data_IF_784366496436
#
_entry.id   IF_784366496436
#
_cell.length_a   1.000
_cell.length_b   1.000
_cell.length_c   1.000
_cell.angle_alpha   90.00
_cell.angle_beta   90.00
_cell.angle_gamma   90.00
#
_symmetry.space_group_name_H-M   'P 1'
#
loop_
_entity.id
_entity.type
_entity.pdbx_description
1 polymer ?
#
# COMPACT_ATOMS: atom_id res chain seq x y z
N UNK A 1 51.06 31.49 7.02
CA UNK A 1 51.34 30.27 6.53
C UNK A 1 49.59 29.63 7.27
N UNK A 2 48.83 30.08 6.36
CA UNK A 2 47.21 29.23 6.93
C UNK A 2 47.18 27.97 6.23
N UNK A 3 46.96 27.04 6.58
CA UNK A 3 46.72 25.59 6.23
C UNK A 3 45.08 25.70 5.99
N UNK A 4 44.54 25.59 4.83
CA UNK A 4 43.25 25.61 4.72
C UNK A 4 43.34 23.87 4.11
N UNK A 5 42.19 23.20 5.18
CA UNK A 5 42.25 22.30 5.21
C UNK A 5 40.53 21.77 4.47
N UNK A 6 40.29 21.73 3.48
CA UNK A 6 39.24 21.64 2.58
C UNK A 6 39.03 20.09 2.72
N UNK A 7 37.73 19.76 3.78
CA UNK A 7 37.27 18.36 3.94
C UNK A 7 36.27 18.28 2.71
N UNK A 8 36.63 17.58 1.70
CA UNK A 8 35.51 17.32 0.61
C UNK A 8 34.57 15.81 1.48
N UNK A 9 33.43 16.78 1.17
CA UNK A 9 32.35 15.82 1.57
C UNK A 9 31.86 15.32 0.29
N UNK A 10 32.76 13.71 0.62
CA UNK A 10 32.17 13.18 -0.83
C UNK A 10 31.48 12.61 -0.43
N UNK A 11 30.17 12.83 -1.30
CA UNK A 11 28.95 12.24 -1.17
C UNK A 11 28.45 11.57 -1.60
N UNK A 12 28.93 10.12 -0.60
CA UNK A 12 28.75 8.75 -1.70
C UNK A 12 27.22 8.50 -1.76
N UNK A 13 26.78 8.37 -2.86
CA UNK A 13 25.30 8.26 -3.47
C UNK A 13 25.21 6.62 -2.96
N UNK A 14 24.94 6.39 -2.28
CA UNK A 14 24.43 5.25 -1.33
C UNK A 14 23.27 4.89 -2.25
N UNK A 15 23.95 4.18 -2.95
CA UNK A 15 22.37 3.07 -4.19
C UNK A 15 22.13 1.80 -3.57
N UNK A 16 20.92 2.21 -2.84
CA UNK A 16 19.91 1.38 -2.00
C UNK A 16 19.95 0.48 -3.01
N UNK A 17 20.46 -0.64 -2.35
CA UNK A 17 19.84 -1.88 -3.56
C UNK A 17 18.84 -2.59 -2.87
N UNK A 18 17.49 -3.18 -3.70
CA UNK A 18 16.87 -4.03 -3.16
C UNK A 18 17.36 -5.48 -2.24
N UNK A 19 18.63 -5.84 -2.12
CA UNK A 19 18.91 -6.93 -1.78
C UNK A 19 19.81 -6.19 -0.48
N UNK A 20 19.43 -5.01 0.20
CA UNK A 20 20.38 -4.33 1.42
C UNK A 20 19.80 -5.11 2.46
N UNK A 21 20.88 -6.32 2.71
CA UNK A 21 19.82 -6.76 4.45
C UNK A 21 19.73 -5.40 5.29
N UNK A 22 20.23 -4.80 5.56
CA UNK A 22 20.14 -3.75 6.51
C UNK A 22 18.69 -2.89 6.25
N UNK A 23 18.27 -2.90 5.23
CA UNK A 23 17.16 -1.84 4.68
C UNK A 23 15.45 -2.18 5.37
N UNK A 24 14.79 -2.25 6.20
CA UNK A 24 13.72 -2.12 6.53
C UNK A 24 12.95 -2.42 5.18
N UNK A 25 12.07 -3.41 4.72
CA UNK A 25 11.07 -3.15 4.10
C UNK A 25 9.61 -2.95 4.20
N UNK A 26 8.96 -2.96 3.11
CA UNK A 26 7.26 -2.34 3.56
C UNK A 26 6.57 -3.60 3.34
N UNK A 27 5.74 -4.21 4.11
CA UNK A 27 5.02 -5.67 4.09
C UNK A 27 3.56 -5.43 4.02
N UNK A 28 2.77 -6.19 3.26
CA UNK A 28 1.86 -6.29 3.69
C UNK A 28 1.02 -7.59 3.88
N UNK A 29 0.80 -8.14 4.74
CA UNK A 29 -0.05 -9.13 5.61
C UNK A 29 -1.38 -9.11 5.60
N UNK A 30 -1.87 -10.64 5.64
CA UNK A 30 -2.98 -10.98 5.92
C UNK A 30 -2.85 -11.46 7.32
N UNK A 31 -3.74 -10.76 8.33
CA UNK A 31 -4.60 -11.18 9.73
C UNK A 31 -5.15 -12.36 9.76
N UNK A 32 -6.03 -13.10 8.64
CA UNK A 32 -7.01 -13.91 8.46
C UNK A 32 -5.83 -15.42 8.33
N UNK A 33 -4.63 -14.97 7.64
CA UNK A 33 -3.63 -15.69 7.32
C UNK A 33 -2.24 -15.31 7.06
N UNK A 34 -1.45 -15.25 8.65
CA UNK A 34 -0.56 -14.81 8.81
C UNK A 34 0.87 -15.83 7.78
N UNK A 35 0.28 -16.87 7.17
CA UNK A 35 1.24 -17.16 6.24
C UNK A 35 1.26 -16.50 4.80
N UNK A 36 0.02 -15.83 4.45
CA UNK A 36 0.03 -15.18 3.11
C UNK A 36 0.64 -13.56 3.91
N UNK A 37 1.91 -13.41 3.11
CA UNK A 37 2.39 -12.02 3.41
C UNK A 37 3.55 -12.04 2.00
N UNK A 38 3.12 -10.56 1.55
CA UNK A 38 3.66 -9.72 0.63
C UNK A 38 4.78 -8.78 1.52
N UNK A 39 6.21 -8.72 1.00
CA UNK A 39 7.35 -7.98 1.29
C UNK A 39 7.76 -7.44 -0.08
N UNK A 40 7.67 -6.25 -0.03
CA UNK A 40 8.03 -5.42 -1.62
C UNK A 40 9.05 -5.36 -1.68
N UNK A 41 9.75 -5.93 -3.04
CA UNK A 41 11.15 -5.70 -3.39
C UNK A 41 11.98 -4.65 -3.38
N UNK A 42 11.28 -3.61 -3.65
CA UNK A 42 11.46 -2.82 -3.74
C UNK A 42 10.65 -1.39 -2.72
N UNK A 43 11.00 -0.90 -1.54
CA UNK A 43 10.13 0.23 -1.27
C UNK A 43 9.71 1.52 -1.84
N UNK A 44 8.35 1.84 -1.43
CA UNK A 44 7.40 2.55 -2.41
C UNK A 44 8.02 3.90 -2.25
N UNK A 45 8.00 4.86 -2.98
CA UNK A 45 8.64 5.81 -2.78
C UNK A 45 7.83 7.29 -1.96
N UNK A 46 6.94 6.90 -2.17
CA UNK A 46 5.55 7.63 -1.62
C UNK A 46 4.25 6.89 -1.10
N UNK A 47 3.79 7.50 -0.06
CA UNK A 47 2.74 6.61 0.07
C UNK A 47 1.26 7.87 1.04
N UNK A 48 0.57 8.28 -0.01
CA UNK A 48 -0.48 8.81 0.36
C UNK A 48 -1.62 9.21 0.93
N UNK A 49 -1.91 9.16 1.43
CA UNK A 49 -2.87 9.04 2.84
C UNK A 49 -4.15 10.67 2.61
N UNK A 50 -5.45 9.39 2.13
CA UNK A 50 -6.61 10.22 2.24
C UNK A 50 -7.63 9.86 3.20
N UNK A 51 -7.99 11.36 4.05
CA UNK A 51 -9.22 11.08 4.75
C UNK A 51 -10.42 11.88 4.50
N UNK A 52 -11.75 11.45 4.39
CA UNK A 52 -13.09 12.63 4.34
C UNK A 52 -13.88 12.57 5.25
N UNK A 53 -14.62 13.56 5.40
CA UNK A 53 -15.98 13.99 6.23
C UNK A 53 -16.76 14.14 4.97
N UNK A 54 -17.79 13.42 5.20
CA UNK A 54 -19.25 13.63 4.19
C UNK A 54 -20.05 14.47 5.38
N UNK A 55 -20.17 15.65 4.14
CA UNK A 55 -21.06 16.89 4.33
C UNK A 55 -22.30 16.83 4.01
N UNK A 56 -23.69 16.74 4.97
CA UNK A 56 -25.12 17.17 4.76
C UNK A 56 -25.12 18.76 4.06
N UNK A 57 -25.16 18.76 3.41
CA UNK A 57 -25.75 20.07 2.37
C UNK A 57 -27.65 20.27 2.63
N UNK A 58 -27.95 20.65 3.80
CA UNK A 58 -29.59 21.13 3.97
C UNK A 58 -29.93 21.74 2.52
N UNK A 59 -31.08 21.23 1.60
CA UNK A 59 -31.65 21.62 0.29
C UNK A 59 -32.68 22.75 0.77
N UNK A 60 -31.89 24.02 0.68
CA UNK A 60 -32.57 25.27 1.09
C UNK A 60 -32.66 26.15 2.17
N UNK A 61 -31.65 25.16 3.37
CA UNK A 61 -31.63 26.09 4.75
C UNK A 61 -30.70 26.79 4.48
N UNK A 62 -30.83 28.06 4.75
CA UNK A 62 -29.98 29.05 5.03
C UNK A 62 -29.88 29.31 6.91
N UNK A 63 -28.35 29.90 7.07
CA UNK A 63 -28.58 30.20 8.53
C UNK A 63 -29.50 32.11 8.44
N UNK A 64 -30.30 31.81 9.19
CA UNK A 64 -31.26 33.16 9.88
C UNK A 64 -30.56 34.17 9.96
N UNK A 65 -29.22 34.24 10.66
CA UNK A 65 -27.86 35.48 10.43
C UNK A 65 -27.44 36.16 10.04
N UNK A 66 -26.70 34.54 9.20
CA UNK A 66 -25.62 35.05 8.16
C UNK A 66 -25.73 34.49 6.73
N UNK A 67 -26.83 34.24 6.05
CA UNK A 67 -27.74 33.79 4.85
C UNK A 67 -26.82 32.61 4.00
N UNK A 68 -25.17 32.18 4.67
CA UNK A 68 -24.66 31.07 4.06
C UNK A 68 -25.75 29.51 4.91
N UNK A 69 -25.43 28.51 3.62
CA UNK A 69 -26.08 27.42 3.84
C UNK A 69 -25.67 26.48 5.11
N UNK A 70 -26.29 26.17 5.45
CA UNK A 70 -26.49 25.55 6.96
C UNK A 70 -26.19 23.81 6.47
N UNK A 71 -24.56 23.57 6.80
CA UNK A 71 -23.84 22.53 7.15
C UNK A 71 -23.64 22.01 7.91
N UNK A 72 -24.53 20.38 8.08
CA UNK A 72 -24.55 19.49 9.27
C UNK A 72 -23.09 18.38 8.29
N UNK A 73 -22.32 18.03 9.48
CA UNK A 73 -22.07 17.32 9.47
C UNK A 73 -22.11 15.22 9.50
N UNK A 74 -21.70 14.89 8.53
CA UNK A 74 -22.32 13.76 8.24
C UNK A 74 -21.08 12.73 8.81
N UNK A 75 -21.09 11.39 8.40
CA UNK A 75 -20.11 10.75 8.92
C UNK A 75 -18.82 10.66 8.15
N UNK A 76 -17.59 10.31 9.13
CA UNK A 76 -16.08 10.35 8.70
C UNK A 76 -16.34 8.91 7.68
N UNK A 77 -15.44 9.08 6.60
CA UNK A 77 -15.30 8.35 5.67
C UNK A 77 -14.13 7.58 6.76
N UNK A 78 -14.09 5.84 5.51
CA UNK A 78 -13.41 4.95 6.36
C UNK A 78 -11.24 5.57 5.55
N UNK A 79 -10.17 5.95 6.67
CA UNK A 79 -9.28 6.56 5.81
C UNK A 79 -8.56 5.49 4.85
N UNK A 80 -7.85 6.04 3.88
CA UNK A 80 -7.18 5.32 2.62
C UNK A 80 -5.79 5.73 2.66
N UNK A 81 -5.45 4.59 2.29
CA UNK A 81 -3.81 4.85 1.49
C UNK A 81 -3.65 4.27 0.19
N UNK A 82 -3.10 5.25 -0.64
CA UNK A 82 -2.55 4.81 -2.13
C UNK A 82 -0.71 4.90 -1.52
N UNK A 83 -0.56 3.91 -2.78
CA UNK A 83 0.80 3.72 -2.94
C UNK A 83 0.99 3.24 -4.51
N UNK A 84 1.52 4.03 -5.10
CA UNK A 84 1.88 3.84 -6.41
C UNK A 84 3.38 3.74 -6.63
N UNK A 85 3.71 3.44 -7.89
CA UNK A 85 4.67 2.92 -8.41
C UNK A 85 5.45 1.98 -7.95
N UNK A 86 5.01 0.35 -7.29
CA UNK A 86 5.71 -0.26 -7.10
C UNK A 86 5.57 -1.45 -7.61
N UNK A 87 7.51 -1.75 -7.96
CA UNK A 87 7.88 -2.15 -8.81
C UNK A 87 8.65 -3.60 -8.49
N UNK A 88 8.08 -4.66 -9.18
CA UNK A 88 9.02 -6.18 -8.74
C UNK A 88 9.71 -6.85 -9.88
N UNK A 89 11.08 -7.19 -9.58
CA UNK A 89 11.88 -7.74 -10.73
C UNK A 89 12.21 -8.91 -10.48
N UNK A 90 12.45 -10.03 -11.65
CA UNK A 90 12.66 -11.53 -11.53
C UNK A 90 13.79 -11.57 -12.69
N UNK A 91 14.36 -10.75 -13.14
CA UNK A 91 14.97 -10.94 -14.64
C UNK A 91 15.71 -11.37 -14.35
N UNK A 92 17.03 -11.09 -13.82
CA UNK A 92 17.89 -11.88 -12.91
C UNK A 92 18.19 -13.81 -12.58
N UNK A 93 16.80 -13.68 -12.01
CA UNK A 93 16.46 -15.38 -11.33
C UNK A 93 15.42 -15.93 -12.60
N UNK A 94 15.19 -15.24 -13.50
CA UNK A 94 14.02 -15.83 -14.71
C UNK A 94 13.01 -16.42 -14.48
N UNK A 95 12.60 -15.92 -13.16
CA UNK A 95 11.00 -16.23 -12.49
C UNK A 95 9.87 -15.66 -13.20
N UNK A 96 9.30 -16.34 -12.92
CA UNK A 96 7.72 -15.74 -13.26
C UNK A 96 7.49 -14.35 -12.39
N UNK A 97 6.93 -13.00 -12.49
CA UNK A 97 7.49 -12.67 -11.71
C UNK A 97 5.79 -12.09 -10.98
N UNK A 98 4.74 -12.86 -11.88
CA UNK A 98 3.15 -12.58 -11.52
C UNK A 98 2.88 -14.14 -10.46
N UNK A 99 3.56 -15.43 -10.84
CA UNK A 99 3.73 -16.35 -9.62
C UNK A 99 4.59 -15.98 -8.32
N UNK A 100 5.48 -15.08 -8.18
CA UNK A 100 6.55 -14.85 -7.14
C UNK A 100 5.23 -13.90 -6.53
N UNK A 101 5.16 -12.80 -7.19
CA UNK A 101 4.43 -10.98 -6.30
C UNK A 101 3.15 -11.11 -6.63
N UNK A 102 2.63 -11.09 -7.66
CA UNK A 102 1.10 -10.90 -8.05
C UNK A 102 -0.04 -11.69 -7.51
N UNK A 103 0.52 -12.91 -7.58
CA UNK A 103 -0.18 -14.28 -7.41
C UNK A 103 -0.79 -13.66 -5.30
N UNK A 104 0.16 -13.21 -4.57
CA UNK A 104 -0.34 -12.61 -3.19
C UNK A 104 -1.23 -11.27 -3.25
N UNK A 105 -1.29 -10.58 -3.81
CA UNK A 105 -2.11 -9.62 -4.33
C UNK A 105 -3.55 -10.02 -4.27
N UNK A 106 -3.14 -11.08 -5.35
CA UNK A 106 -4.95 -11.76 -6.01
C UNK A 106 -5.90 -12.59 -4.92
N UNK A 107 -4.96 -13.16 -4.39
CA UNK A 107 -4.85 -13.74 -2.86
C UNK A 107 -5.52 -13.23 -1.63
N UNK A 108 -5.08 -12.17 -1.63
CA UNK A 108 -5.48 -10.97 -0.64
C UNK A 108 -7.17 -10.30 -0.88
N UNK A 109 -7.36 -10.29 -1.91
CA UNK A 109 -8.18 -9.95 -3.15
C UNK A 109 -9.44 -10.88 -2.74
N UNK A 110 -9.12 -12.20 -2.29
CA UNK A 110 -10.15 -13.38 -2.89
C UNK A 110 -11.19 -13.64 -1.50
N UNK A 111 -12.17 -13.73 -1.71
CA UNK A 111 -12.95 -13.58 -0.43
C UNK A 111 -12.92 -14.99 0.78
N UNK A 112 -12.59 -14.39 2.01
CA UNK A 112 -12.29 -15.56 2.70
C UNK A 112 -13.43 -16.12 3.14
N UNK A 113 -13.61 -17.48 3.66
CA UNK A 113 -15.04 -18.14 3.11
C UNK A 113 -15.11 -18.33 5.11
N UNK A 114 -16.26 -17.18 5.24
CA UNK A 114 -16.75 -16.86 6.80
C UNK A 114 -18.30 -17.71 7.21
N UNK A 115 -18.66 -18.99 6.58
CA UNK A 115 -19.92 -19.04 6.39
C UNK A 115 -21.35 -18.22 5.74
N UNK A 116 -21.58 -17.78 6.21
CA UNK A 116 -22.97 -16.57 5.98
C UNK A 116 -22.06 -15.48 5.19
N UNK A 117 -21.05 -14.65 5.63
CA UNK A 117 -20.60 -13.29 5.49
C UNK A 117 -19.03 -13.59 4.13
N UNK A 118 -18.99 -12.65 3.67
CA UNK A 118 -18.06 -12.96 2.80
C UNK A 118 -17.39 -11.78 2.51
N UNK A 119 -16.15 -11.76 2.87
CA UNK A 119 -15.38 -10.48 2.66
C UNK A 119 -13.85 -11.20 2.28
N UNK A 120 -13.49 -9.67 1.78
CA UNK A 120 -11.75 -10.21 1.39
C UNK A 120 -10.78 -10.50 3.14
N UNK A 121 -9.24 -10.78 2.60
CA UNK A 121 -8.86 -10.92 3.85
C UNK A 121 -8.88 -9.24 4.28
N UNK A 122 -8.14 -9.47 5.60
CA UNK A 122 -8.28 -8.03 6.66
C UNK A 122 -6.52 -8.32 6.60
N UNK A 123 -5.78 -7.06 6.16
CA UNK A 123 -4.94 -6.54 6.33
C UNK A 123 -4.08 -6.12 7.04
N UNK A 124 -2.69 -5.73 7.04
CA UNK A 124 -1.95 -4.96 7.82
C UNK A 124 -0.67 -4.59 7.24
N UNK A 125 -0.88 -3.03 6.79
CA UNK A 125 0.35 -2.62 6.45
C UNK A 125 1.45 -1.57 7.24
N UNK A 126 2.62 -2.19 7.01
CA UNK A 126 4.00 -1.88 7.97
C UNK A 126 5.25 -1.74 7.07
N UNK A 127 6.24 -0.75 7.62
CA UNK A 127 7.44 -0.80 6.96
C UNK A 127 8.19 -0.62 8.20
N UNK A 128 9.47 -1.29 8.27
CA UNK A 128 9.89 -1.47 9.37
C UNK A 128 9.14 -1.49 10.91
N UNK A 129 9.59 -0.94 11.64
CA UNK A 129 8.42 -0.47 12.88
C UNK A 129 7.74 -0.02 12.79
N UNK A 130 7.44 0.82 12.02
CA UNK A 130 6.02 1.64 11.83
C UNK A 130 5.00 1.07 11.07
N UNK A 131 3.84 1.02 11.90
CA UNK A 131 2.63 0.23 11.31
C UNK A 131 1.65 1.16 10.53
N UNK A 132 1.35 1.56 9.85
CA UNK A 132 0.67 2.64 8.96
C UNK A 132 -0.68 2.13 8.92
N UNK A 133 -1.10 1.22 8.89
CA UNK A 133 -2.75 0.79 9.24
C UNK A 133 -2.41 -0.68 9.35
N UNK A 134 -3.08 -0.49 10.70
CA UNK A 134 -3.60 -2.09 11.61
C UNK A 134 -4.85 -2.99 11.11
N UNK A 135 -5.56 -2.56 10.24
CA UNK A 135 -6.60 -3.26 9.65
C UNK A 135 -7.22 -2.88 8.36
N UNK A 136 -6.51 -3.05 7.25
CA UNK A 136 -7.14 -2.78 5.94
C UNK A 136 -7.61 -3.93 4.74
N UNK A 137 -8.15 -3.59 4.22
CA UNK A 137 -8.20 -4.55 2.99
C UNK A 137 -7.97 -3.88 1.03
N UNK A 138 -7.56 -4.60 0.39
CA UNK A 138 -7.04 -3.75 -1.13
C UNK A 138 -8.89 -3.46 -1.67
N UNK A 139 -8.79 -2.67 -1.64
CA UNK A 139 -10.01 -1.65 -2.24
C UNK A 139 -9.63 -1.79 -3.66
N UNK A 140 -8.74 -1.96 -4.20
CA UNK A 140 -8.18 -1.96 -5.98
C UNK A 140 -6.56 -1.80 -6.08
N UNK A 141 -6.23 -2.58 -6.98
CA UNK A 141 -4.88 -2.55 -7.45
C UNK A 141 -4.59 -2.42 -8.66
N UNK A 142 -4.12 -1.92 -9.79
CA UNK A 142 -3.67 -2.41 -11.05
C UNK A 142 -1.90 -2.11 -11.50
N UNK A 143 -1.62 -2.90 -12.26
CA UNK A 143 -0.77 -3.49 -12.49
C UNK A 143 0.05 -3.86 -14.19
N UNK A 144 0.70 -3.45 -14.66
CA UNK A 144 1.25 -4.02 -15.93
C UNK A 144 2.38 -4.63 -16.14
N UNK A 145 2.66 -5.52 -17.03
CA UNK A 145 3.55 -6.67 -17.08
C UNK A 145 4.79 -5.31 -18.17
N UNK A 146 6.20 -5.37 -17.90
CA UNK A 146 6.81 -4.26 -18.68
C UNK A 146 8.09 -5.02 -19.35
N UNK A 147 8.56 -6.46 -18.53
CA UNK A 147 9.49 -7.06 -19.29
C UNK A 147 9.09 -8.42 -19.66
N UNK A 148 9.55 -9.09 -20.37
CA UNK A 148 9.01 -10.37 -20.83
C UNK A 148 10.81 -11.03 -21.09
N UNK A 149 10.78 -12.44 -20.68
CA UNK A 149 12.00 -13.02 -21.47
C UNK A 149 12.06 -13.26 -22.81
N UNK A 150 13.35 -13.92 -23.24
CA UNK A 150 12.79 -14.65 -24.07
C UNK A 150 11.81 -15.92 -24.91
N UNK A 151 11.33 -16.37 -23.67
CA UNK A 151 10.24 -17.28 -23.93
C UNK A 151 8.94 -16.83 -23.57
N UNK A 152 9.18 -15.48 -23.46
CA UNK A 152 7.63 -14.82 -22.69
C UNK A 152 7.02 -15.08 -21.63
N UNK A 153 7.97 -15.36 -20.74
CA UNK A 153 7.65 -15.29 -19.17
C UNK A 153 7.99 -13.52 -18.53
N UNK A 154 6.59 -13.44 -17.75
CA UNK A 154 6.92 -11.80 -17.64
C UNK A 154 7.87 -11.84 -16.26
N UNK A 155 8.53 -11.29 -16.24
CA UNK A 155 10.03 -11.03 -15.16
C UNK A 155 9.78 -9.19 -14.59
N UNK A 156 8.96 -8.79 -15.31
CA UNK A 156 9.43 -7.62 -14.40
C UNK A 156 7.46 -7.23 -14.28
N UNK A 157 7.16 -6.73 -13.41
CA UNK A 157 5.38 -6.28 -13.02
C UNK A 157 5.60 -4.76 -12.18
N UNK A 158 5.02 -3.90 -12.35
CA UNK A 158 4.76 -2.41 -11.93
C UNK A 158 3.31 -2.72 -11.17
N UNK A 159 3.18 -2.17 -10.08
CA UNK A 159 2.12 -1.47 -9.59
C UNK A 159 1.44 -0.04 -9.85
N UNK A 160 1.13 0.30 -10.71
CA UNK A 160 0.87 1.56 -10.51
C UNK A 160 -0.20 2.15 -9.83
N UNK A 161 -0.92 1.33 -9.04
CA UNK A 161 -1.29 2.12 -7.89
C UNK A 161 -2.08 0.72 -6.97
N UNK A 162 -2.12 0.65 -5.75
CA UNK A 162 -2.53 -0.03 -4.68
C UNK A 162 -3.39 0.62 -3.42
N UNK A 163 -4.53 0.90 -3.33
CA UNK A 163 -5.35 1.31 -2.51
C UNK A 163 -5.97 0.24 -1.33
N UNK A 164 -5.74 0.70 -0.39
CA UNK A 164 -5.55 0.16 1.00
C UNK A 164 -6.96 1.17 1.68
N UNK A 165 -8.20 0.59 2.39
CA UNK A 165 -9.13 1.26 2.57
C UNK A 165 -8.98 0.54 4.15
N UNK A 166 -9.31 1.42 5.30
CA UNK A 166 -9.25 0.94 6.76
C UNK A 166 -10.31 0.53 7.26
N UNK A 167 -10.09 -0.56 7.82
CA UNK A 167 -12.11 -1.15 8.52
C UNK A 167 -11.55 -1.36 10.10
N UNK A 168 -12.39 -1.78 10.79
CA UNK A 168 -13.37 -2.04 11.85
C UNK A 168 -12.99 -3.65 12.08
N UNK A 169 -13.40 -4.24 10.75
CA UNK A 169 -13.77 -5.93 10.59
C UNK A 169 -12.55 -6.63 11.74
N UNK A 170 -12.89 -7.56 12.10
CA UNK A 170 -12.44 -8.31 12.81
C UNK A 170 -11.72 -9.46 12.30
N UNK A 171 -10.57 -9.83 12.07
CA UNK A 171 -9.93 -11.21 11.37
C UNK A 171 -10.44 -12.39 12.02
N UNK A 172 -10.53 -13.07 10.98
CA UNK A 172 -10.87 -14.58 11.77
C UNK A 172 -10.33 -15.09 12.68
N UNK A 173 -9.00 -14.89 12.73
CA UNK A 173 -7.81 -15.58 14.08
C UNK A 173 -7.99 -15.30 14.97
N UNK A 174 -9.01 -13.88 15.43
CA UNK A 174 -9.30 -13.51 17.21
C UNK A 174 -10.51 -13.64 17.79
N UNK A 175 -10.85 -15.05 17.53
CA UNK A 175 -11.42 -15.58 18.42
C UNK A 175 -11.00 -16.10 19.95
#
# INVERSE_FOLDING_TARGET
>A
MANNNGASISQSKIALRASDPTLDKAILMSLDNPGLKLEFQFNPKEISFSTRVTLSKGKGARAEKTGFPKVSFGNLEANSISIKNIYFDTYEDNIDVVEKYIVFLREFVRFVNLGKEQRTHILEFRWGTHLYIKRCFIESFDYRLTMFSHNGTPVRAVIDNLTLVETDETPVGYR
#
